data_IF_347341827960
#
_entry.id   IF_347341827960
#
_cell.length_a   1.000
_cell.length_b   1.000
_cell.length_c   1.000
_cell.angle_alpha   90.00
_cell.angle_beta   90.00
_cell.angle_gamma   90.00
#
_symmetry.space_group_name_H-M   'P 1'
#
loop_
_entity.id
_entity.type
_entity.pdbx_description
1 polymer ?
#
# COMPACT_ATOMS: atom_id res chain seq x y z
N UNK A 1 -5.47 5.71 20.21
CA UNK A 1 -4.93 6.98 19.02
C UNK A 1 -4.99 6.57 18.11
N UNK A 2 -6.07 6.41 17.37
CA UNK A 2 -6.51 6.07 16.15
C UNK A 2 -7.48 6.79 15.94
N UNK A 3 -7.54 8.21 14.55
CA UNK A 3 -8.63 9.10 14.67
C UNK A 3 -10.09 8.45 14.76
N UNK A 4 -10.80 9.64 15.76
CA UNK A 4 -12.36 9.47 15.26
C UNK A 4 -13.46 9.44 14.25
N UNK A 5 -14.74 9.21 14.34
CA UNK A 5 -15.97 9.09 12.74
C UNK A 5 -15.99 8.33 12.69
N UNK A 6 -17.07 7.73 12.90
CA UNK A 6 -17.72 6.56 11.75
C UNK A 6 -18.43 7.11 10.84
N UNK A 7 -18.38 8.91 10.19
CA UNK A 7 -18.58 9.32 9.28
C UNK A 7 -17.71 9.37 7.80
N UNK A 8 -16.74 9.11 8.41
CA UNK A 8 -15.38 9.15 7.28
C UNK A 8 -15.25 7.23 6.82
N UNK A 9 -16.32 6.39 7.16
CA UNK A 9 -16.21 5.28 6.95
C UNK A 9 -16.68 4.93 5.64
N UNK A 10 -17.77 5.67 4.87
CA UNK A 10 -18.46 5.26 3.43
C UNK A 10 -17.83 6.16 2.71
N UNK A 11 -17.10 7.06 2.83
CA UNK A 11 -16.13 7.83 1.79
C UNK A 11 -14.77 6.95 1.61
N UNK A 12 -14.15 6.32 2.84
CA UNK A 12 -13.27 5.87 2.95
C UNK A 12 -13.45 3.86 1.46
N UNK A 13 -14.55 3.35 2.05
CA UNK A 13 -14.74 2.11 1.25
C UNK A 13 -14.87 2.47 -0.39
N UNK A 14 -15.73 3.75 -0.88
CA UNK A 14 -15.90 4.49 -2.31
C UNK A 14 -14.67 4.97 -2.65
N UNK A 15 -13.39 5.44 -2.04
CA UNK A 15 -12.67 5.36 -2.65
C UNK A 15 -11.15 4.58 -2.71
N UNK A 16 -11.21 3.42 -1.82
CA UNK A 16 -10.68 2.28 -1.87
C UNK A 16 -11.43 1.50 -3.11
N UNK A 17 -13.04 1.21 -3.08
CA UNK A 17 -13.21 0.58 -4.54
C UNK A 17 -12.80 1.50 -6.17
N UNK A 18 -12.40 2.98 -5.91
CA UNK A 18 -12.37 3.53 -6.95
C UNK A 18 -10.57 3.35 -7.41
N UNK A 19 -10.07 3.36 -6.60
CA UNK A 19 -8.69 3.02 -6.42
C UNK A 19 -8.40 1.54 -6.58
N UNK A 20 -8.72 0.93 -6.44
CA UNK A 20 -8.78 -0.54 -6.75
C UNK A 20 -9.20 -0.69 -8.20
N UNK A 21 -9.93 -0.30 -8.74
CA UNK A 21 -11.18 -0.51 -10.17
C UNK A 21 -9.87 0.68 -11.07
N UNK A 22 -9.13 1.30 -10.76
CA UNK A 22 -7.95 1.95 -11.37
C UNK A 22 -7.18 1.73 -11.67
N UNK A 23 -6.28 0.54 -10.59
CA UNK A 23 -5.34 -0.50 -10.59
C UNK A 23 -5.27 -1.47 -11.07
N UNK A 24 -6.73 -1.97 -11.30
CA UNK A 24 -7.24 -3.13 -11.75
C UNK A 24 -7.07 -2.90 -13.41
N UNK A 25 -7.41 -1.98 -13.58
CA UNK A 25 -7.34 -1.51 -14.90
C UNK A 25 -6.49 -1.27 -15.99
N UNK A 26 -5.34 -1.12 -14.98
CA UNK A 26 -4.27 -0.55 -15.78
C UNK A 26 -3.46 -1.82 -16.07
N UNK A 27 -2.70 -1.51 -17.46
CA UNK A 27 -1.71 -2.79 -18.11
C UNK A 27 -0.21 -2.79 -17.60
N UNK A 28 0.79 -3.70 -17.86
CA UNK A 28 1.92 -4.21 -17.38
C UNK A 28 3.04 -3.04 -18.01
N UNK A 29 2.20 -2.30 -19.20
CA UNK A 29 2.72 -0.78 -19.56
C UNK A 29 2.72 0.27 -19.10
N UNK A 30 1.94 0.47 -18.47
CA UNK A 30 1.72 1.65 -17.70
C UNK A 30 2.55 2.06 -16.17
N UNK A 31 3.40 3.22 -15.95
CA UNK A 31 3.80 3.70 -14.95
C UNK A 31 2.78 3.08 -13.66
N UNK A 32 3.55 2.94 -12.87
CA UNK A 32 3.29 2.27 -11.49
C UNK A 32 2.85 3.65 -10.20
N UNK A 33 3.11 4.96 -10.82
CA UNK A 33 2.68 5.55 -10.39
C UNK A 33 1.98 6.18 -11.45
N UNK A 34 0.35 7.21 -10.85
CA UNK A 34 -0.22 7.82 -11.24
C UNK A 34 -0.77 8.84 -10.20
N UNK A 35 -1.30 10.02 -10.94
CA UNK A 35 -2.28 11.41 -9.59
C UNK A 35 -3.78 10.74 -9.56
N UNK A 36 -4.35 11.21 -8.32
CA UNK A 36 -5.41 10.62 -7.92
C UNK A 36 -5.67 11.95 -7.09
N UNK A 37 -6.72 12.78 -7.40
CA UNK A 37 -7.29 13.94 -6.94
C UNK A 37 -6.11 14.75 -6.04
N UNK A 38 -5.55 14.98 -5.07
CA UNK A 38 -4.76 16.38 -4.36
C UNK A 38 -3.28 14.96 -4.66
N UNK A 39 -3.50 14.28 -4.56
CA UNK A 39 -1.94 12.75 -4.50
C UNK A 39 -1.87 12.16 -5.35
N UNK A 40 -0.65 11.68 -5.25
CA UNK A 40 0.13 10.69 -6.55
C UNK A 40 -0.16 9.30 -5.42
N UNK A 41 -0.46 8.23 -6.22
CA UNK A 41 -0.56 6.82 -5.62
C UNK A 41 0.92 5.97 -6.69
N UNK A 42 1.09 5.12 -6.04
CA UNK A 42 2.22 4.40 -6.23
C UNK A 42 1.48 3.19 -5.82
N UNK A 43 1.45 1.94 -6.81
CA UNK A 43 1.15 0.81 -6.78
C UNK A 43 2.00 -0.34 -7.20
N UNK A 44 2.14 -1.36 -6.77
CA UNK A 44 2.91 -2.78 -7.28
C UNK A 44 2.19 -4.14 -7.07
N UNK A 45 1.66 -4.83 -7.95
CA UNK A 45 1.37 -5.68 -8.31
C UNK A 45 2.90 -6.94 -7.52
N UNK A 46 2.57 -8.03 -6.81
CA UNK A 46 3.33 -8.69 -6.53
C UNK A 46 2.07 -9.99 -6.60
N UNK A 47 2.33 -11.27 -7.39
CA UNK A 47 1.30 -12.23 -7.37
C UNK A 47 0.29 -11.65 -7.60
N UNK A 48 -0.96 -12.24 -6.75
CA UNK A 48 -2.08 -11.61 -6.55
C UNK A 48 -2.63 -10.36 -6.00
N UNK A 49 -1.68 -10.10 -5.24
CA UNK A 49 -1.95 -8.73 -4.16
C UNK A 49 -1.51 -7.59 -4.51
N UNK A 50 -1.84 -6.16 -4.69
CA UNK A 50 -1.49 -5.17 -4.72
C UNK A 50 -1.13 -4.24 -3.70
N UNK A 51 0.08 -3.62 -3.90
CA UNK A 51 0.36 -2.75 -3.03
C UNK A 51 -0.06 -1.34 -3.49
N UNK A 52 -0.47 -0.46 -2.49
CA UNK A 52 -0.68 0.93 -2.98
C UNK A 52 -0.78 1.89 -1.41
N UNK A 53 0.32 2.71 -2.19
CA UNK A 53 0.93 4.13 -1.40
C UNK A 53 0.25 4.97 -1.87
N UNK A 54 -0.55 6.18 -1.10
CA UNK A 54 -0.67 7.74 -1.34
C UNK A 54 0.45 7.79 -1.09
N UNK A 55 0.59 9.32 -1.38
CA UNK A 55 1.89 9.96 -1.42
C UNK A 55 1.66 11.78 -1.78
N UNK A 56 2.54 12.83 -1.25
CA UNK A 56 1.83 14.10 -1.69
C UNK A 56 2.93 14.28 -2.74
N UNK A 57 2.62 15.09 -3.77
CA UNK A 57 3.69 15.74 -4.64
C UNK A 57 5.10 16.22 -4.73
N UNK A 58 5.49 16.45 -3.20
CA UNK A 58 7.09 17.03 -2.74
C UNK A 58 7.52 15.16 -2.47
N UNK A 59 7.02 14.72 -2.06
CA UNK A 59 8.01 13.09 -1.70
C UNK A 59 8.27 12.77 -2.79
N UNK A 60 9.51 11.73 -2.83
CA UNK A 60 10.41 11.51 -4.15
C UNK A 60 9.51 9.90 -4.20
N UNK A 61 9.15 9.86 -5.81
CA UNK A 61 8.14 8.86 -5.94
C UNK A 61 8.89 7.50 -5.96
N UNK A 62 10.30 7.83 -6.23
CA UNK A 62 11.33 6.70 -6.44
C UNK A 62 11.31 5.84 -5.29
N UNK A 63 11.61 6.82 -4.24
CA UNK A 63 11.56 6.23 -2.29
C UNK A 63 9.93 5.76 -1.91
N UNK A 64 9.23 6.07 -2.64
CA UNK A 64 7.90 5.02 -2.41
C UNK A 64 7.46 4.01 -2.85
N UNK A 65 8.38 3.79 -4.14
CA UNK A 65 8.07 2.63 -4.83
C UNK A 65 9.39 1.72 -4.13
N UNK A 66 10.23 2.48 -3.44
CA UNK A 66 11.48 1.38 -2.95
C UNK A 66 11.26 0.77 -1.71
N UNK A 67 10.76 1.94 -0.96
CA UNK A 67 9.65 1.08 0.16
C UNK A 67 8.34 0.07 0.26
N UNK A 68 7.70 0.13 -0.59
CA UNK A 68 6.69 -1.20 -1.22
C UNK A 68 7.82 -2.49 -1.69
N UNK A 69 9.15 -2.13 -2.14
CA UNK A 69 9.51 -3.72 -2.31
C UNK A 69 10.57 -3.86 -1.04
N UNK A 70 11.03 -3.06 -0.30
CA UNK A 70 11.55 -3.31 1.42
C UNK A 70 10.82 -4.15 2.09
N UNK A 71 9.31 -3.84 1.79
CA UNK A 71 7.86 -4.40 2.69
C UNK A 71 8.01 -5.37 2.31
N UNK A 72 7.94 -5.67 1.11
CA UNK A 72 7.52 -7.28 0.42
C UNK A 72 8.54 -7.87 0.51
N UNK A 73 10.20 -7.89 0.93
CA UNK A 73 11.20 -8.49 1.25
C UNK A 73 11.26 -8.79 2.20
N UNK A 74 11.25 -7.89 3.39
CA UNK A 74 10.62 -8.21 4.85
C UNK A 74 9.87 -8.79 5.26
N UNK A 75 8.41 -8.79 4.70
CA UNK A 75 7.82 -10.44 4.62
C UNK A 75 8.26 -11.74 4.12
N UNK A 76 8.64 -11.39 2.90
CA UNK A 76 9.14 -13.09 2.49
C UNK A 76 10.11 -13.27 3.18
N UNK A 77 11.17 -12.72 3.87
CA UNK A 77 12.14 -12.98 5.06
C UNK A 77 11.54 -13.45 6.00
N UNK A 78 10.60 -12.98 6.65
CA UNK A 78 9.70 -12.74 7.77
C UNK A 78 8.82 -14.58 7.98
N UNK A 79 8.19 -14.61 6.90
CA UNK A 79 7.31 -16.15 6.72
C UNK A 79 7.91 -17.03 5.75
N UNK A 80 9.39 -16.99 5.65
CA UNK A 80 9.78 -17.96 4.93
C UNK A 80 9.52 -18.15 3.34
N UNK A 81 9.47 -17.76 2.01
CA UNK A 81 8.34 -17.20 1.05
C UNK A 81 6.74 -17.44 1.86
N UNK A 82 6.67 -16.46 1.62
CA UNK A 82 5.21 -15.20 1.95
C UNK A 82 4.77 -15.56 0.83
N UNK A 83 3.14 -16.26 1.02
CA UNK A 83 2.30 -16.12 0.18
C UNK A 83 1.16 -15.28 1.34
N UNK A 84 -0.44 -14.99 -0.07
CA UNK A 84 -1.22 -14.18 0.56
C UNK A 84 -2.20 -14.60 1.30
N UNK A 85 -1.87 -15.86 1.73
CA UNK A 85 -3.11 -16.53 2.60
C UNK A 85 -2.31 -16.34 4.08
N UNK A 86 -0.90 -16.27 4.26
CA UNK A 86 0.17 -16.35 5.25
C UNK A 86 -0.20 -14.52 5.98
N UNK A 87 -0.64 -13.45 4.96
CA UNK A 87 -0.47 -12.00 5.07
C UNK A 87 -2.12 -12.38 5.64
N UNK A 88 -3.32 -12.90 4.91
CA UNK A 88 -4.46 -12.98 5.96
C UNK A 88 -4.65 -13.49 6.56
N UNK A 89 -3.92 -14.43 7.10
CA UNK A 89 -3.92 -15.24 8.32
C UNK A 89 -3.06 -14.26 9.74
N UNK A 90 -2.44 -13.77 8.84
CA UNK A 90 -1.31 -12.81 10.27
C UNK A 90 -1.25 -11.29 9.74
N UNK A 91 -2.76 -10.82 9.57
CA UNK A 91 -2.62 -9.77 9.62
C UNK A 91 -2.32 -8.80 10.45
N UNK A 92 -2.75 -8.90 11.71
CA UNK A 92 -1.55 -7.84 13.02
C UNK A 92 -0.77 -7.90 13.20
N UNK A 93 0.26 -9.90 12.46
CA UNK A 93 1.85 -9.16 12.45
C UNK A 93 2.00 -8.43 11.42
N UNK A 94 1.64 -8.19 10.41
CA UNK A 94 2.03 -7.64 9.23
C UNK A 94 1.36 -6.35 8.95
N UNK A 95 0.64 -5.29 10.21
CA UNK A 95 0.66 -4.77 10.82
C UNK A 95 1.82 -4.09 11.27
N UNK A 96 2.23 -4.71 12.57
CA UNK A 96 3.64 -4.43 13.27
C UNK A 96 4.51 -4.52 12.50
N UNK A 97 4.68 -5.31 11.27
CA UNK A 97 6.15 -5.10 10.59
C UNK A 97 6.25 -3.63 9.65
N UNK A 98 5.18 -3.16 9.32
CA UNK A 98 4.81 -2.11 8.69
C UNK A 98 4.81 -0.78 9.81
N UNK A 99 4.40 -0.84 11.39
CA UNK A 99 4.56 0.02 11.88
C UNK A 99 6.35 0.36 12.60
N UNK A 100 6.99 -0.75 12.50
CA UNK A 100 8.44 -0.61 12.49
C UNK A 100 9.50 -0.57 11.95
N UNK A 101 8.53 -0.36 10.27
CA UNK A 101 9.08 0.01 8.90
C UNK A 101 8.86 1.32 8.93
N UNK A 102 7.77 2.03 9.46
CA UNK A 102 7.36 3.45 9.31
C UNK A 102 6.94 4.10 10.50
N UNK A 103 7.70 5.38 10.97
CA UNK A 103 7.05 5.84 11.90
C UNK A 103 6.82 7.41 11.70
N UNK A 104 5.56 7.84 12.11
CA UNK A 104 4.75 8.92 11.98
C UNK A 104 5.35 9.41 9.82
N UNK A 105 4.49 8.18 8.93
CA UNK A 105 4.68 8.32 7.59
C UNK A 105 6.24 8.90 6.80
N UNK A 106 7.46 8.71 7.93
CA UNK A 106 8.95 8.64 7.38
C UNK A 106 9.35 7.25 7.13
N UNK A 107 10.13 6.86 6.59
CA UNK A 107 11.14 5.58 6.62
C UNK A 107 12.20 6.04 7.55
#
# INVERSE_FOLDING_TARGET
>A
YYTDENAHSQERVLLEAEIARKCLRRGDNQCSIFDYKQYKLAYRRYASLFFVIGFSEEENQFSVLELVQAYVEILNSYFENVCELDIMYNIEKVHVILEEMVLNGRI
#
